data_IF_217914674512
#
_entry.id   IF_217914674512
#
_cell.length_a   1.000
_cell.length_b   1.000
_cell.length_c   1.000
_cell.angle_alpha   90.00
_cell.angle_beta   90.00
_cell.angle_gamma   90.00
#
_symmetry.space_group_name_H-M   'P 1'
#
loop_
_entity.id
_entity.type
_entity.pdbx_description
1 polymer ?
#
# COMPACT_ATOMS: atom_id res chain seq x y z
N UNK A 1 -25.92 -5.14 1.54
CA UNK A 1 -24.78 -5.59 0.00
C UNK A 1 -23.59 -5.25 0.12
N UNK A 2 -22.47 -5.92 -0.54
CA UNK A 2 -21.17 -5.40 -0.29
C UNK A 2 -20.48 -4.80 -1.88
N UNK A 3 -20.12 -3.36 -1.22
CA UNK A 3 -19.72 -2.57 -2.20
C UNK A 3 -18.71 -3.07 -3.05
N UNK A 4 -18.74 -3.02 -4.20
CA UNK A 4 -17.38 -3.39 -5.18
C UNK A 4 -16.60 -2.72 -5.66
N UNK A 5 -15.31 -2.23 -5.73
CA UNK A 5 -14.33 -1.48 -6.10
C UNK A 5 -13.69 -1.79 -6.97
N UNK A 6 -13.46 -1.52 -8.09
CA UNK A 6 -11.62 -1.24 -9.17
C UNK A 6 -11.09 -0.31 -8.45
N UNK A 7 -9.74 -0.67 -8.30
CA UNK A 7 -8.61 0.42 -8.30
C UNK A 7 -7.73 0.09 -9.21
N UNK A 8 -7.53 1.23 -10.34
CA UNK A 8 -6.42 1.50 -11.51
C UNK A 8 -5.47 1.84 -11.07
N UNK A 9 -4.50 1.21 -10.83
CA UNK A 9 -2.91 1.22 -10.39
C UNK A 9 -2.57 1.08 -8.77
N UNK A 10 -1.62 0.17 -8.80
CA UNK A 10 -1.02 -0.63 -7.81
C UNK A 10 0.22 0.29 -6.82
N UNK A 11 0.50 1.92 -7.27
CA UNK A 11 1.31 2.45 -6.71
C UNK A 11 1.03 2.17 -5.11
N UNK A 12 1.61 3.07 -4.17
CA UNK A 12 1.64 3.68 -2.83
C UNK A 12 -0.10 3.96 -2.81
N UNK A 13 -0.39 4.90 -3.58
CA UNK A 13 -1.93 5.42 -3.59
C UNK A 13 -3.03 4.10 -3.55
N UNK A 14 -2.91 3.81 -4.64
CA UNK A 14 -3.69 2.60 -5.23
C UNK A 14 -3.95 1.32 -3.93
N UNK A 15 -2.73 1.22 -3.19
CA UNK A 15 -2.35 -0.17 -2.50
C UNK A 15 -3.31 0.82 -1.26
N UNK A 16 -2.74 1.54 -0.75
CA UNK A 16 -3.34 2.35 0.48
C UNK A 16 -4.47 2.21 0.36
N UNK A 17 -4.96 2.74 -0.75
CA UNK A 17 -6.83 2.92 -0.89
C UNK A 17 -7.32 1.57 -1.07
N UNK A 18 -7.15 0.57 -1.79
CA UNK A 18 -7.51 -0.78 -1.54
C UNK A 18 -7.38 -1.79 0.29
N UNK A 19 -6.17 -0.97 0.68
CA UNK A 19 -6.65 -1.51 2.13
C UNK A 19 -7.51 -1.10 3.04
N UNK A 20 -7.76 0.89 2.61
CA UNK A 20 -8.41 0.98 3.82
C UNK A 20 -10.33 1.14 3.06
N UNK A 21 -9.99 0.67 2.04
CA UNK A 21 -11.65 0.06 1.48
C UNK A 21 -11.82 -1.20 1.88
N UNK A 22 -11.23 -2.11 1.95
CA UNK A 22 -10.80 -3.76 2.44
C UNK A 22 -11.36 -3.72 3.70
N UNK A 23 -10.90 -2.81 4.76
CA UNK A 23 -11.41 -2.99 5.72
C UNK A 23 -12.41 -1.90 6.52
N UNK A 24 -13.26 -1.28 5.43
CA UNK A 24 -14.55 -1.26 5.87
C UNK A 24 -15.62 -2.00 5.10
N UNK A 25 -14.93 -2.94 4.45
CA UNK A 25 -15.82 -4.56 4.10
C UNK A 25 -15.97 -4.47 2.63
N UNK A 26 -15.51 -3.85 2.13
CA UNK A 26 -16.02 -3.91 0.64
C UNK A 26 -15.25 -4.53 0.21
N UNK A 27 -15.37 -5.02 -1.01
CA UNK A 27 -14.49 -6.33 -1.88
C UNK A 27 -13.70 -5.48 -3.30
N UNK A 28 -12.59 -5.26 -2.97
CA UNK A 28 -11.47 -4.51 -3.67
C UNK A 28 -11.12 -5.34 -4.87
N UNK A 29 -10.53 -5.20 -5.96
CA UNK A 29 -10.13 -5.59 -6.95
C UNK A 29 -8.65 -4.24 -7.45
N UNK A 30 -7.59 -4.73 -7.30
CA UNK A 30 -6.72 -4.03 -7.99
C UNK A 30 -6.20 -4.18 -8.92
N UNK A 31 -6.07 -3.43 -10.29
CA UNK A 31 -5.39 -3.27 -11.77
C UNK A 31 -4.05 -2.77 -12.25
N UNK A 32 -3.42 -3.37 -12.41
CA UNK A 32 -1.92 -3.08 -12.22
C UNK A 32 -1.35 -3.47 -14.15
N UNK A 33 -0.66 -2.69 -14.57
CA UNK A 33 -0.13 -2.96 -16.12
C UNK A 33 1.08 -3.49 -15.93
N UNK A 34 2.21 -2.77 -14.74
CA UNK A 34 3.60 -3.47 -14.72
C UNK A 34 3.48 -4.93 -14.16
N UNK A 35 4.38 -5.56 -14.25
CA UNK A 35 4.67 -7.06 -13.76
C UNK A 35 5.72 -6.81 -12.43
N UNK A 36 6.05 -5.48 -12.14
CA UNK A 36 6.49 -5.08 -11.03
C UNK A 36 8.37 -6.03 -10.81
N UNK A 37 8.61 -5.81 -12.23
CA UNK A 37 9.97 -6.72 -12.56
C UNK A 37 11.00 -5.58 -12.50
N UNK A 38 10.87 -4.35 -12.71
CA UNK A 38 11.84 -3.44 -12.94
C UNK A 38 11.78 -2.06 -12.39
N UNK A 39 11.15 -2.47 -10.92
CA UNK A 39 11.29 -1.91 -9.60
C UNK A 39 12.92 -1.24 -9.23
N UNK A 40 13.20 0.05 -10.08
CA UNK A 40 14.59 0.81 -9.46
C UNK A 40 14.30 1.19 -8.38
N UNK A 41 14.81 0.36 -7.30
CA UNK A 41 15.06 0.74 -6.15
C UNK A 41 14.51 1.69 -5.40
N UNK A 42 13.73 2.31 -5.37
CA UNK A 42 13.76 3.96 -5.47
C UNK A 42 13.43 4.27 -3.50
N UNK A 43 14.70 4.89 -3.37
CA UNK A 43 14.85 4.97 -1.70
C UNK A 43 13.45 6.22 -1.45
N UNK A 44 12.38 5.68 -0.67
CA UNK A 44 11.51 7.06 -0.44
C UNK A 44 11.57 6.88 1.29
N UNK A 45 11.74 8.04 1.71
CA UNK A 45 11.88 8.75 3.34
C UNK A 45 10.34 8.54 3.82
N UNK A 46 10.21 7.75 4.20
CA UNK A 46 8.40 7.84 5.31
C UNK A 46 8.48 8.94 6.50
N UNK A 47 7.72 9.84 6.25
CA UNK A 47 7.50 10.99 7.13
C UNK A 47 7.22 10.04 8.83
N UNK A 48 7.02 10.62 9.86
CA UNK A 48 6.41 9.90 11.50
C UNK A 48 4.65 10.27 10.79
N UNK A 49 4.21 11.16 10.44
CA UNK A 49 2.80 10.93 10.24
C UNK A 49 2.39 9.71 9.57
N UNK A 50 3.40 9.80 7.79
CA UNK A 50 2.82 8.34 7.22
C UNK A 50 2.88 7.00 8.03
N UNK A 51 4.24 7.10 8.73
CA UNK A 51 4.03 5.88 9.41
C UNK A 51 3.46 5.46 9.95
N UNK A 52 2.11 6.49 10.80
CA UNK A 52 1.35 6.12 12.20
C UNK A 52 0.13 5.54 10.73
N UNK A 53 -0.33 5.97 9.81
CA UNK A 53 -0.75 5.07 9.05
C UNK A 53 -0.92 4.09 8.61
N UNK A 54 0.54 3.78 8.07
CA UNK A 54 0.92 2.31 7.85
C UNK A 54 0.90 1.25 8.99
N UNK A 55 1.33 1.76 10.33
CA UNK A 55 1.02 1.20 11.36
C UNK A 55 -0.21 0.58 12.05
N UNK A 56 -1.44 1.44 11.52
CA UNK A 56 -3.10 1.33 12.02
C UNK A 56 -3.13 0.57 10.59
N UNK A 57 -2.16 0.40 9.64
CA UNK A 57 -2.89 -0.64 8.69
C UNK A 57 -1.78 -2.42 8.97
N UNK A 58 -1.29 -1.83 9.67
CA UNK A 58 -0.65 -3.36 10.24
C UNK A 58 0.91 -3.46 9.66
N UNK A 59 1.33 -2.73 8.82
CA UNK A 59 2.47 -2.69 8.56
C UNK A 59 3.23 -2.49 9.97
N UNK A 60 4.42 -3.24 9.90
CA UNK A 60 5.75 -3.14 10.03
C UNK A 60 6.95 -2.80 10.11
N UNK A 61 7.81 -1.11 9.64
CA UNK A 61 8.49 -1.32 9.07
C UNK A 61 10.23 -2.51 9.30
N UNK A 62 9.91 -2.85 10.70
CA UNK A 62 10.92 -3.75 11.11
C UNK A 62 11.05 -4.82 10.25
N UNK A 63 9.81 -5.35 10.22
CA UNK A 63 10.13 -6.82 9.05
C UNK A 63 10.08 -6.14 7.77
N UNK A 64 9.55 -5.48 6.95
CA UNK A 64 9.92 -4.72 5.23
C UNK A 64 11.13 -5.06 5.06
N UNK A 65 11.03 -5.71 3.82
CA UNK A 65 12.58 -5.96 3.23
C UNK A 65 12.95 -4.08 2.46
N UNK A 66 14.27 -4.61 2.92
CA UNK A 66 14.93 -3.19 2.69
C UNK A 66 14.76 -1.92 3.17
N UNK A 67 14.37 -1.91 4.52
CA UNK A 67 13.87 -1.05 5.75
C UNK A 67 15.16 -0.61 5.99
N UNK A 68 15.91 0.76 6.30
CA UNK A 68 16.70 1.16 6.87
C UNK A 68 16.17 2.42 7.80
N UNK A 69 17.07 2.41 8.84
CA UNK A 69 16.63 3.30 10.08
C UNK A 69 18.01 4.10 9.65
N UNK A 70 17.71 5.48 9.35
CA UNK A 70 18.65 6.52 8.71
C UNK A 70 18.10 7.51 10.00
#
# INVERSE_FOLDING_TARGET
MTLKVGIIGAGIGGLSAAIALRRTGAQVEVFERSNFKDEIGAAITITPNRMRVLHHFGFDPKTARNFTEE
#
